data_IF_033729492830
#
_entry.id   IF_033729492830
#
_cell.length_a   1.000
_cell.length_b   1.000
_cell.length_c   1.000
_cell.angle_alpha   90.00
_cell.angle_beta   90.00
_cell.angle_gamma   90.00
#
_symmetry.space_group_name_H-M   'P 1'
#
loop_
_entity.id
_entity.type
_entity.pdbx_description
1 polymer ?
#
# COMPACT_ATOMS: atom_id res chain seq x y z
N UNK A 1 -3.51 -19.94 -7.28
CA UNK A 1 -3.02 -19.14 -5.91
C UNK A 1 -4.49 -18.85 -4.81
N UNK A 2 -4.03 -19.22 -3.83
CA UNK A 2 -5.62 -18.27 -3.09
C UNK A 2 -5.15 -16.63 -3.02
N UNK A 3 -6.47 -16.44 -2.13
CA UNK A 3 -6.36 -15.01 -1.89
C UNK A 3 -4.98 -14.12 -0.98
N UNK A 4 -4.46 -15.04 -0.04
CA UNK A 4 -3.31 -14.76 0.82
C UNK A 4 -2.20 -14.84 0.05
N UNK A 5 -1.94 -15.88 -1.17
CA UNK A 5 -0.99 -16.30 -1.96
C UNK A 5 -0.81 -14.93 -2.77
N UNK A 6 -2.35 -14.19 -3.21
CA UNK A 6 -2.36 -13.35 -4.15
C UNK A 6 -1.44 -11.78 -3.49
N UNK A 7 -2.30 -11.68 -2.23
CA UNK A 7 -1.91 -10.57 -1.36
C UNK A 7 -0.59 -10.46 -1.41
N UNK A 8 0.22 -11.72 -0.86
CA UNK A 8 1.69 -11.93 -0.34
C UNK A 8 2.44 -11.25 -1.77
N UNK A 9 1.84 -11.99 -2.62
CA UNK A 9 2.76 -11.56 -4.04
C UNK A 9 3.22 -10.31 -4.34
N UNK A 10 2.32 -9.18 -3.94
CA UNK A 10 2.36 -7.41 -3.92
C UNK A 10 3.59 -7.57 -3.21
N UNK A 11 3.72 -8.19 -2.06
CA UNK A 11 4.44 -7.20 -1.18
C UNK A 11 6.21 -8.05 -1.20
N UNK A 12 6.14 -9.29 -1.38
CA UNK A 12 6.74 -10.57 -1.33
C UNK A 12 7.55 -10.59 -2.52
N UNK A 13 7.36 -10.21 -3.89
CA UNK A 13 8.30 -10.09 -4.73
C UNK A 13 9.74 -9.83 -4.74
N UNK A 14 11.01 -10.10 -5.38
CA UNK A 14 12.33 -9.18 -5.62
C UNK A 14 12.79 -8.46 -5.58
N UNK A 15 11.43 -7.19 -5.68
CA UNK A 15 11.69 -5.76 -5.45
C UNK A 15 10.80 -5.01 -6.02
N UNK A 16 10.69 -3.71 -5.87
CA UNK A 16 9.01 -3.36 -6.21
C UNK A 16 8.53 -3.14 -7.51
N UNK A 17 9.36 -3.66 -8.25
CA UNK A 17 9.14 -3.80 -10.22
C UNK A 17 8.18 -4.92 -9.89
N UNK A 18 8.69 -6.18 -9.54
CA UNK A 18 8.19 -7.47 -9.17
C UNK A 18 6.30 -7.27 -8.81
N UNK A 19 6.69 -6.89 -7.43
CA UNK A 19 5.66 -6.46 -6.89
C UNK A 19 4.62 -5.34 -7.15
N UNK A 20 4.78 -4.56 -8.76
CA UNK A 20 4.21 -3.73 -9.36
C UNK A 20 3.45 -4.42 -10.49
N UNK A 21 4.01 -5.27 -10.79
CA UNK A 21 3.67 -6.04 -11.55
C UNK A 21 2.33 -7.23 -11.28
N UNK A 22 3.04 -8.00 -10.15
CA UNK A 22 1.67 -8.40 -9.67
C UNK A 22 0.55 -7.91 -9.16
N UNK A 23 0.70 -6.92 -8.48
CA UNK A 23 -0.51 -5.94 -8.28
C UNK A 23 -1.23 -5.26 -9.56
N UNK A 24 -0.76 -5.51 -10.54
CA UNK A 24 -1.50 -5.52 -12.02
C UNK A 24 -1.74 -6.50 -12.66
N UNK A 25 -1.34 -7.51 -12.31
CA UNK A 25 -1.82 -8.51 -12.46
C UNK A 25 -3.02 -9.28 -11.84
N UNK A 26 -3.43 -8.90 -10.72
CA UNK A 26 -4.61 -9.36 -9.97
C UNK A 26 -5.58 -7.98 -9.83
N UNK A 27 -5.46 -7.06 -10.17
CA UNK A 27 -5.91 -5.78 -9.45
C UNK A 27 -7.51 -5.98 -10.41
N UNK A 28 -8.77 -5.72 -10.18
CA UNK A 28 -9.87 -5.64 -11.02
C UNK A 28 -9.27 -4.51 -11.71
N UNK A 29 -10.21 -4.18 -13.04
CA UNK A 29 -10.08 -2.94 -13.54
C UNK A 29 -10.29 -2.10 -12.93
N UNK A 30 -11.62 -1.90 -11.64
CA UNK A 30 -12.24 -0.64 -11.04
C UNK A 30 -11.74 -0.69 -10.07
N UNK A 31 -10.84 -1.35 -9.40
CA UNK A 31 -10.13 -1.62 -8.28
C UNK A 31 -10.23 -0.63 -7.38
N UNK A 32 -10.39 -0.11 -6.23
CA UNK A 32 -10.61 0.79 -5.12
C UNK A 32 -9.90 0.76 -4.16
N UNK A 33 -8.62 2.24 -4.31
CA UNK A 33 -7.95 2.58 -3.24
C UNK A 33 -8.23 3.20 -2.12
N UNK A 34 -8.02 2.78 -1.40
CA UNK A 34 -8.08 4.02 0.28
C UNK A 34 -7.10 4.10 0.99
N UNK A 35 -7.02 5.31 1.07
CA UNK A 35 -5.65 5.48 1.41
C UNK A 35 -6.22 6.74 3.09
N UNK A 36 -5.46 6.44 4.05
CA UNK A 36 -6.23 6.73 5.31
C UNK A 36 -6.35 8.47 5.21
N UNK A 37 -7.40 8.79 5.70
CA UNK A 37 -7.76 10.21 6.23
C UNK A 37 -6.41 10.92 6.93
N UNK A 38 -6.01 11.89 7.11
CA UNK A 38 -4.89 12.22 7.63
C UNK A 38 -3.57 12.11 6.72
N UNK A 39 -3.76 10.88 5.93
CA UNK A 39 -2.01 10.40 5.27
C UNK A 39 -2.27 11.45 4.37
N UNK A 40 -0.55 11.78 3.93
CA UNK A 40 -0.72 12.59 2.71
C UNK A 40 -1.50 12.39 1.43
N UNK A 41 -1.57 11.20 1.06
CA UNK A 41 -2.26 10.76 -0.20
C UNK A 41 -4.01 10.86 0.15
N UNK A 42 -4.27 11.39 0.73
CA UNK A 42 -5.61 10.53 1.94
C UNK A 42 -6.66 10.21 0.76
N UNK A 43 -7.84 9.54 0.47
CA UNK A 43 -8.68 9.95 -0.58
C UNK A 43 -8.49 8.69 -1.01
N UNK A 44 -9.72 8.60 -2.14
CA UNK A 44 -10.35 6.91 -2.76
C UNK A 44 -10.05 7.12 -4.29
N UNK A 45 -8.88 6.07 -4.76
CA UNK A 45 -8.86 6.16 -6.37
C UNK A 45 -9.61 4.82 -6.82
N UNK A 46 -9.70 5.15 -8.21
CA UNK A 46 -10.40 4.39 -8.87
C UNK A 46 -9.55 3.38 -9.78
N UNK A 47 -9.46 2.62 -10.35
CA UNK A 47 -8.44 2.21 -11.47
C UNK A 47 -6.82 1.90 -11.39
N UNK A 48 -5.91 1.48 -11.39
CA UNK A 48 -4.60 1.05 -11.12
C UNK A 48 -3.70 2.40 -11.89
N UNK A 49 -4.04 2.89 -12.81
CA UNK A 49 -3.66 4.23 -13.18
C UNK A 49 -4.00 4.78 -12.66
N UNK A 50 -5.06 6.33 -12.04
CA UNK A 50 -5.02 6.88 -10.85
C UNK A 50 -4.38 6.30 -9.16
N UNK A 51 -4.28 5.09 -9.41
CA UNK A 51 -3.82 4.94 -8.09
C UNK A 51 -2.12 5.23 -7.99
N UNK A 52 -1.70 4.59 -9.06
CA UNK A 52 0.07 4.93 -9.63
C UNK A 52 0.21 6.12 -9.59
N UNK A 53 -0.61 7.17 -10.55
CA UNK A 53 -0.32 8.48 -10.42
C UNK A 53 -0.53 9.40 -9.56
N UNK A 54 -0.91 9.20 -8.26
CA UNK A 54 -1.73 9.71 -7.32
C UNK A 54 -0.92 9.13 -5.60
N UNK A 55 -0.67 8.09 -5.79
CA UNK A 55 -0.27 7.32 -4.84
C UNK A 55 1.59 6.44 -4.83
N UNK A 56 1.54 5.74 -6.30
CA UNK A 56 2.99 5.42 -5.85
C UNK A 56 4.22 6.11 -6.54
N UNK A 57 3.40 6.60 -7.46
CA UNK A 57 4.76 7.58 -7.86
C UNK A 57 4.59 8.73 -7.15
N UNK A 58 4.10 9.58 -6.61
CA UNK A 58 4.32 10.66 -5.38
C UNK A 58 5.54 9.67 -4.15
N UNK A 59 4.91 8.69 -3.63
CA UNK A 59 5.43 7.90 -2.91
C UNK A 59 7.35 8.09 -3.06
N UNK A 60 7.18 7.22 -4.63
CA UNK A 60 8.93 7.40 -4.96
C UNK A 60 9.44 8.31 -5.41
N UNK A 61 8.31 9.41 -5.62
CA UNK A 61 9.27 10.80 -6.30
C UNK A 61 9.30 12.06 -4.90
N UNK A 62 8.53 11.71 -3.99
CA UNK A 62 8.36 12.88 -2.77
C UNK A 62 9.36 12.22 -1.47
N UNK A 63 10.03 10.98 -1.40
CA UNK A 63 10.44 10.12 -0.14
C UNK A 63 11.60 9.59 -0.85
N UNK A 64 12.32 9.15 0.14
CA UNK A 64 13.71 8.21 -0.26
C UNK A 64 13.36 6.98 0.49
N UNK A 65 13.72 5.99 -0.35
CA UNK A 65 13.45 4.36 0.70
C UNK A 65 12.16 4.00 1.43
N UNK A 66 11.33 4.72 0.95
CA UNK A 66 9.41 4.51 1.33
C UNK A 66 9.50 3.05 0.89
N UNK A 67 9.41 2.42 2.32
CA UNK A 67 9.00 1.07 2.42
C UNK A 67 7.80 0.20 3.74
N UNK A 68 7.43 -0.29 3.00
CA UNK A 68 6.32 -1.32 3.82
C UNK A 68 7.29 -2.44 4.08
N UNK A 69 7.01 -3.21 5.51
CA UNK A 69 7.98 -4.48 6.07
C UNK A 69 6.71 -5.19 6.60
N UNK A 70 5.61 -5.92 5.56
CA UNK A 70 5.09 -6.74 6.38
C UNK A 70 5.31 -7.48 8.20
N UNK A 71 4.77 -7.48 8.99
CA UNK A 71 4.76 -8.39 10.05
C UNK A 71 4.37 -9.37 9.94
N UNK A 72 2.99 -9.83 9.44
CA UNK A 72 2.24 -10.88 9.50
C UNK A 72 0.85 -10.31 8.91
N UNK A 73 0.13 -11.46 8.21
CA UNK A 73 -1.00 -12.00 7.57
C UNK A 73 -1.92 -12.57 8.11
N UNK A 74 -3.73 -11.82 8.17
CA UNK A 74 -4.67 -12.89 8.55
C UNK A 74 -5.51 -13.02 7.22
N UNK A 75 -5.90 -13.78 6.82
CA UNK A 75 -6.66 -14.31 5.85
C UNK A 75 -7.88 -14.81 6.24
N UNK A 76 -8.79 -14.33 5.91
CA UNK A 76 -10.41 -14.12 5.89
C UNK A 76 -11.34 -15.10 4.62
N UNK A 77 -12.33 -15.33 4.38
CA UNK A 77 -13.06 -15.46 3.47
C UNK A 77 -12.88 -14.69 2.15
N UNK A 78 -12.60 -13.62 1.73
CA UNK A 78 -13.17 -12.43 1.02
C UNK A 78 -11.89 -11.35 1.21
N UNK A 79 -10.93 -11.50 2.33
CA UNK A 79 -10.21 -10.73 2.70
C UNK A 79 -9.49 -11.09 3.34
N UNK A 80 -7.56 -9.99 3.11
CA UNK A 80 -6.63 -10.21 4.13
C UNK A 80 -6.08 -9.01 4.22
N UNK A 81 -5.55 -9.40 5.44
CA UNK A 81 -4.92 -8.17 6.31
C UNK A 81 -3.35 -8.71 6.05
N UNK A 82 -3.25 -7.36 5.92
CA UNK A 82 -1.26 -7.36 5.86
C UNK A 82 -1.11 -6.18 6.92
N UNK A 83 -0.09 -6.72 7.97
CA UNK A 83 -0.12 -5.56 9.04
C UNK A 83 2.04 -5.21 8.86
N UNK A 84 2.26 -3.94 9.42
CA UNK A 84 3.70 -4.43 9.78
C UNK A 84 4.00 -2.60 10.03
N UNK A 85 5.00 -1.84 9.20
CA UNK A 85 5.45 -0.94 9.32
C UNK A 85 6.42 -0.07 7.77
N UNK A 86 5.81 1.24 8.30
CA UNK A 86 6.49 2.32 7.13
C UNK A 86 7.35 2.67 7.49
N UNK A 87 8.23 2.58 6.59
CA UNK A 87 9.76 3.40 6.87
C UNK A 87 10.08 4.58 5.89
N UNK A 88 10.50 5.28 5.96
CA UNK A 88 11.17 6.22 5.13
C UNK A 88 11.65 7.55 5.02
N UNK A 89 12.32 8.43 4.35
CA UNK A 89 12.66 10.05 5.10
C UNK A 89 11.92 10.74 3.72
N UNK A 90 11.47 12.15 4.22
CA UNK A 90 11.02 12.98 3.54
C UNK A 90 12.09 14.15 2.69
N UNK A 91 11.61 14.12 1.25
CA UNK A 91 12.96 14.75 0.49
C UNK A 91 13.06 16.06 0.97
N UNK A 92 12.18 16.52 1.49
CA UNK A 92 12.08 18.36 1.47
C UNK A 92 12.57 18.78 3.04
N UNK A 93 12.14 17.58 4.23
CA UNK A 93 12.74 18.11 4.89
C UNK A 93 14.01 16.97 5.70
N UNK A 94 14.20 15.88 5.07
CA UNK A 94 15.76 14.95 5.51
C UNK A 94 14.75 14.39 6.72
N UNK A 95 13.19 14.37 7.20
CA UNK A 95 13.29 13.82 8.29
C UNK A 95 12.95 12.22 7.89
N UNK A 96 13.04 10.99 8.78
CA UNK A 96 12.84 9.91 8.73
C UNK A 96 12.25 9.59 9.53
N UNK A 97 10.86 8.44 9.28
CA UNK A 97 10.21 7.97 10.03
C UNK A 97 9.82 6.61 10.20
N UNK A 98 8.95 6.08 11.62
CA UNK A 98 8.60 4.21 11.32
C UNK A 98 7.10 5.12 11.98
N UNK A 99 6.08 4.13 11.12
CA UNK A 99 4.88 4.28 11.37
C UNK A 99 4.33 3.10 11.12
N UNK A 100 3.61 2.18 12.11
CA UNK A 100 2.69 1.63 12.14
C UNK A 100 1.35 1.56 11.42
N UNK A 101 1.03 0.32 10.40
CA UNK A 101 0.13 0.46 9.56
C UNK A 101 -0.57 -1.00 9.18
N UNK A 102 -1.47 -1.12 8.73
CA UNK A 102 -2.70 -2.09 8.50
C UNK A 102 -2.82 -2.03 7.25
N UNK A 103 -2.84 -2.96 5.82
CA UNK A 103 -3.62 -2.48 4.74
C UNK A 103 -4.66 -3.93 4.77
N UNK A 104 -6.27 -3.65 4.51
CA UNK A 104 -7.27 -4.77 4.46
C UNK A 104 -7.38 -4.66 2.62
N UNK A 105 -7.55 -6.13 2.18
CA UNK A 105 -7.22 -6.33 1.26
C UNK A 105 -8.69 -6.93 0.63
N UNK A 106 -9.68 -6.86 -0.21
CA UNK A 106 -10.60 -7.36 -0.60
C UNK A 106 -10.78 -7.77 -2.00
N UNK A 107 -10.60 -9.23 -2.03
CA UNK A 107 -10.92 -9.67 -3.21
C UNK A 107 -12.10 -10.93 -3.52
N UNK A 108 -11.99 -10.77 -5.07
CA UNK A 108 -13.32 -11.53 -5.43
C UNK A 108 -12.88 -12.34 -6.88
N UNK A 109 -13.18 -13.85 -7.08
CA UNK A 109 -12.87 -14.87 -7.87
C UNK A 109 -11.94 -14.83 -8.30
N UNK A 110 -10.38 -14.52 -7.57
CA UNK A 110 -9.03 -14.27 -7.87
C UNK A 110 -8.34 -12.72 -7.96
N UNK A 111 -9.70 -11.93 -7.77
CA UNK A 111 -8.95 -10.54 -8.61
C UNK A 111 -9.05 -9.19 -7.24
N UNK A 112 -8.31 -8.62 -7.08
CA UNK A 112 -8.70 -7.78 -5.83
C UNK A 112 -9.37 -6.81 -6.07
N UNK A 113 -10.25 -6.74 -5.85
CA UNK A 113 -11.27 -5.35 -5.67
C UNK A 113 -11.12 -4.60 -5.01
N UNK A 114 -10.39 -4.21 -3.90
CA UNK A 114 -10.39 -2.65 -3.28
C UNK A 114 -9.24 -3.17 -2.54
N UNK A 115 -8.87 -1.96 -1.80
CA UNK A 115 -7.77 -1.77 -0.93
C UNK A 115 -7.94 -0.82 -0.09
N UNK A 116 -8.10 -0.95 1.81
CA UNK A 116 -7.77 0.10 2.60
C UNK A 116 -7.12 0.29 3.34
N UNK A 117 -6.08 1.14 3.74
CA UNK A 117 -5.39 1.67 4.60
C UNK A 117 -5.56 2.76 5.59
N UNK A 118 -4.90 1.31 7.16
CA UNK A 118 -5.17 2.66 8.10
C UNK A 118 -3.56 2.86 8.66
N UNK A 119 -3.61 3.65 8.78
CA UNK A 119 -2.14 3.98 9.41
C UNK A 119 -1.68 5.10 10.37
N UNK A 120 -0.39 5.35 11.09
CA UNK A 120 -0.10 5.88 11.89
C UNK A 120 -0.07 7.20 11.77
N UNK A 121 -0.93 7.66 10.58
CA UNK A 121 -0.41 9.22 9.51
C UNK A 121 -0.15 10.56 10.44
N UNK A 122 -0.70 10.54 11.77
CA UNK A 122 0.31 11.51 12.81
C UNK A 122 1.78 11.14 12.59
N UNK A 123 2.52 10.39 12.44
CA UNK A 123 3.92 9.89 12.71
C UNK A 123 4.45 10.21 11.16
N UNK A 124 3.42 10.12 10.28
CA UNK A 124 4.10 10.12 9.00
C UNK A 124 4.24 11.49 8.72
N UNK A 125 3.21 12.63 8.98
CA UNK A 125 2.98 14.03 8.90
C UNK A 125 3.97 14.75 9.35
N UNK A 126 3.69 14.47 11.01
CA UNK A 126 5.49 14.91 11.99
C UNK A 126 7.27 15.42 10.70
N UNK A 127 7.45 13.84 10.22
CA UNK A 127 8.14 13.79 9.51
C UNK A 127 8.14 14.61 8.13
N UNK A 128 7.29 15.33 7.58
CA UNK A 128 7.24 16.66 6.82
C UNK A 128 7.42 17.89 7.27
N UNK A 129 7.64 17.96 8.39
CA UNK A 129 7.29 19.00 9.07
C UNK A 129 8.57 20.14 9.45
#
# INVERSE_FOLDING_TARGET
MNNLEIVKSTYEGKNSEENGRNLAKYAAENISWTEAKGFPYAGTYIGLESITQNVFARLGSEWTDYTFTPEDYVAGEDKVVAYGTYSGTYNLTGKSFEARVAHIWKLKDGKIVSFEQFVDSHTVIHSMT
#
